data_IF_326616624931
#
_entry.id   IF_326616624931
#
_cell.length_a   1.000
_cell.length_b   1.000
_cell.length_c   1.000
_cell.angle_alpha   90.00
_cell.angle_beta   90.00
_cell.angle_gamma   90.00
#
_symmetry.space_group_name_H-M   'P 1'
#
loop_
_entity.id
_entity.type
_entity.pdbx_description
1 polymer ?
#
# COMPACT_ATOMS: atom_id res chain seq x y z
N UNK A 1 24.72 -38.56 -11.67
CA UNK A 1 24.39 -39.35 -10.16
C UNK A 1 23.98 -38.14 -9.54
N UNK A 2 22.67 -38.08 -9.02
CA UNK A 2 21.98 -37.29 -8.20
C UNK A 2 22.45 -37.53 -6.41
N UNK A 3 23.24 -36.38 -6.22
CA UNK A 3 23.31 -36.02 -4.61
C UNK A 3 22.04 -35.61 -4.17
N UNK A 4 21.15 -37.08 -3.66
CA UNK A 4 20.49 -36.59 -2.73
C UNK A 4 20.75 -36.10 -1.42
N UNK A 5 21.12 -34.92 -0.80
CA UNK A 5 21.40 -34.24 0.46
C UNK A 5 20.27 -34.37 1.35
N UNK A 6 19.91 -35.09 2.09
CA UNK A 6 18.79 -35.19 3.41
C UNK A 6 18.08 -33.53 3.26
N UNK A 7 16.74 -33.77 3.38
CA UNK A 7 16.30 -32.44 4.14
C UNK A 7 16.87 -31.62 5.31
N UNK A 8 17.39 -32.57 6.35
CA UNK A 8 17.58 -32.38 7.87
C UNK A 8 18.97 -31.71 7.54
N UNK A 9 19.74 -31.48 6.92
CA UNK A 9 20.97 -30.55 6.48
C UNK A 9 20.74 -29.42 6.59
N UNK A 10 19.62 -28.91 5.65
CA UNK A 10 19.40 -27.86 5.30
C UNK A 10 18.56 -26.81 6.14
N UNK A 11 17.76 -27.52 6.98
CA UNK A 11 16.78 -27.77 8.08
C UNK A 11 17.62 -27.21 9.41
N UNK A 12 18.99 -28.18 10.10
CA UNK A 12 19.71 -28.12 10.94
C UNK A 12 20.50 -26.06 10.75
N UNK A 13 20.63 -26.25 9.24
CA UNK A 13 21.90 -24.57 9.20
C UNK A 13 20.78 -23.58 8.98
N UNK A 14 19.66 -23.70 9.12
CA UNK A 14 19.09 -22.79 9.21
C UNK A 14 18.53 -22.42 10.91
N UNK A 15 18.37 -23.74 11.65
CA UNK A 15 18.03 -23.84 12.82
C UNK A 15 19.31 -23.35 13.92
N UNK A 16 20.28 -23.59 13.23
CA UNK A 16 21.51 -23.30 13.73
C UNK A 16 21.62 -21.85 13.61
N UNK A 17 21.63 -21.16 12.45
CA UNK A 17 21.48 -20.01 12.47
C UNK A 17 20.23 -18.83 12.73
N UNK A 18 18.93 -19.66 13.18
CA UNK A 18 18.18 -18.83 13.75
C UNK A 18 17.56 -19.21 14.69
N UNK A 19 17.72 -20.16 16.06
CA UNK A 19 17.57 -20.50 16.92
C UNK A 19 18.38 -20.52 18.24
N UNK A 20 19.77 -19.86 17.88
CA UNK A 20 20.58 -20.14 19.03
C UNK A 20 20.67 -19.22 19.80
N UNK A 21 20.35 -19.83 21.10
CA UNK A 21 20.13 -18.38 21.88
C UNK A 21 20.77 -17.36 22.72
N UNK A 22 22.16 -18.40 22.66
CA UNK A 22 23.24 -17.20 23.08
C UNK A 22 24.45 -16.42 21.98
N UNK A 23 24.84 -15.66 22.26
CA UNK A 23 26.27 -14.96 21.27
C UNK A 23 27.72 -15.72 22.21
N UNK A 24 27.82 -16.95 21.44
CA UNK A 24 29.19 -17.20 21.58
C UNK A 24 29.83 -17.90 19.95
N UNK A 25 31.33 -17.34 19.75
CA UNK A 25 31.90 -17.00 18.69
C UNK A 25 31.51 -18.30 17.66
N UNK A 26 30.84 -18.14 16.81
CA UNK A 26 30.63 -19.05 15.54
C UNK A 26 31.85 -19.26 14.60
N UNK A 27 32.89 -20.30 15.17
CA UNK A 27 33.91 -20.95 14.35
C UNK A 27 32.75 -21.60 12.90
N UNK A 28 33.09 -20.98 12.18
CA UNK A 28 32.72 -21.86 10.42
C UNK A 28 34.18 -22.39 9.74
N UNK A 29 34.39 -23.55 9.83
CA UNK A 29 35.30 -24.19 9.78
C UNK A 29 36.77 -23.22 8.78
N UNK A 30 37.39 -23.04 9.74
CA UNK A 30 38.37 -21.84 9.07
C UNK A 30 38.73 -20.35 8.98
N UNK A 31 37.22 -19.51 9.11
CA UNK A 31 37.04 -18.36 8.95
C UNK A 31 36.20 -18.23 10.32
N UNK A 32 37.24 -17.51 11.34
CA UNK A 32 36.69 -16.76 12.31
C UNK A 32 36.20 -15.80 12.50
N UNK A 33 34.77 -15.04 11.72
CA UNK A 33 34.37 -13.73 11.83
C UNK A 33 33.64 -13.82 13.26
N UNK A 34 34.51 -12.99 14.30
CA UNK A 34 33.84 -12.36 15.12
C UNK A 34 32.92 -10.80 15.17
N UNK A 35 31.44 -11.25 15.19
CA UNK A 35 30.98 -10.12 15.02
C UNK A 35 29.98 -9.68 16.04
N UNK A 36 30.18 -8.52 16.42
CA UNK A 36 29.36 -8.16 17.39
C UNK A 36 28.12 -7.83 17.44
N UNK A 37 27.19 -7.29 18.58
CA UNK A 37 26.12 -7.56 18.62
C UNK A 37 25.15 -6.04 17.64
N UNK A 38 26.50 -5.34 17.41
CA UNK A 38 25.74 -3.93 16.20
C UNK A 38 26.83 -4.18 15.51
N UNK A 39 26.73 -5.22 14.47
CA UNK A 39 27.29 -4.95 12.95
C UNK A 39 27.12 -4.01 12.20
N UNK A 40 28.77 -3.74 11.39
CA UNK A 40 28.15 -2.84 10.79
C UNK A 40 27.46 -2.66 9.14
N UNK A 41 27.26 -2.35 8.02
CA UNK A 41 26.86 -2.70 7.00
C UNK A 41 27.85 -3.71 6.36
N UNK A 42 28.88 -3.14 7.03
CA UNK A 42 30.19 -3.92 5.82
C UNK A 42 30.07 -5.42 6.14
N UNK A 43 30.00 -5.44 7.83
CA UNK A 43 30.23 -6.93 8.04
C UNK A 43 29.32 -7.75 8.01
N UNK A 44 27.92 -7.14 7.63
CA UNK A 44 26.65 -8.28 7.20
C UNK A 44 27.47 -8.71 5.55
N UNK A 45 27.56 -7.66 5.30
CA UNK A 45 27.77 -7.72 3.90
C UNK A 45 29.06 -8.99 3.10
N UNK A 46 30.19 -9.09 4.17
CA UNK A 46 31.34 -9.87 4.09
C UNK A 46 30.81 -10.92 4.67
N UNK A 47 30.17 -11.20 5.92
CA UNK A 47 29.33 -12.59 5.97
C UNK A 47 28.47 -13.44 4.92
N UNK A 48 28.00 -12.56 4.49
CA UNK A 48 26.84 -12.98 3.45
C UNK A 48 27.44 -13.63 1.94
N UNK A 49 28.44 -12.67 2.06
CA UNK A 49 29.28 -12.74 0.45
C UNK A 49 30.00 -14.83 0.92
N UNK A 50 30.66 -14.54 2.49
CA UNK A 50 31.56 -15.81 2.69
C UNK A 50 30.71 -17.21 2.13
N UNK A 51 28.87 -16.63 2.83
CA UNK A 51 27.88 -18.02 3.24
C UNK A 51 27.50 -18.02 1.39
N UNK A 52 27.43 -17.33 0.92
CA UNK A 52 26.87 -17.69 -0.57
C UNK A 52 28.38 -18.02 -1.13
N UNK A 53 29.27 -17.57 -1.04
CA UNK A 53 30.90 -18.72 -1.89
C UNK A 53 30.65 -19.84 -1.34
N UNK A 54 30.51 -20.52 0.49
CA UNK A 54 30.18 -21.89 0.30
C UNK A 54 29.09 -22.41 -0.29
N UNK A 55 28.37 -21.58 -0.39
CA UNK A 55 26.92 -22.26 -0.71
C UNK A 55 26.41 -21.25 -1.98
N UNK A 56 26.75 -21.47 -3.35
CA UNK A 56 26.07 -20.85 -4.53
C UNK A 56 24.76 -20.92 -4.69
N UNK A 57 24.04 -21.88 -4.60
CA UNK A 57 22.64 -22.10 -4.48
C UNK A 57 22.11 -20.96 -3.77
N UNK A 58 22.38 -20.68 -2.75
CA UNK A 58 21.44 -19.65 -2.16
C UNK A 58 21.58 -18.00 -2.40
N UNK A 59 22.22 -17.61 -3.75
CA UNK A 59 22.57 -16.73 -4.48
C UNK A 59 21.02 -16.25 -4.55
N UNK A 60 20.70 -14.91 -4.25
CA UNK A 60 19.60 -14.36 -4.69
C UNK A 60 19.66 -14.26 -6.40
N UNK A 61 18.54 -14.85 -7.51
CA UNK A 61 18.47 -14.97 -8.90
C UNK A 61 18.43 -13.25 -9.34
N UNK A 62 17.92 -12.11 -8.98
CA UNK A 62 17.97 -11.09 -9.37
C UNK A 62 18.53 -9.89 -7.81
N UNK A 63 19.18 -8.93 -8.63
CA UNK A 63 19.80 -7.51 -8.07
C UNK A 63 21.03 -7.77 -7.76
N UNK A 64 21.86 -7.93 -6.02
CA UNK A 64 23.13 -8.19 -6.10
C UNK A 64 23.66 -9.35 -5.50
N UNK A 65 22.55 -10.19 -5.69
CA UNK A 65 23.02 -11.55 -5.54
C UNK A 65 22.26 -12.03 -3.89
N UNK A 66 22.53 -10.90 -3.08
CA UNK A 66 22.49 -11.37 -1.54
C UNK A 66 21.49 -10.29 -0.81
N UNK A 67 20.28 -9.91 -1.45
CA UNK A 67 19.52 -9.22 -0.54
C UNK A 67 18.70 -9.47 -0.04
N UNK A 68 17.97 -10.75 -0.04
CA UNK A 68 17.35 -11.56 0.64
C UNK A 68 18.32 -12.01 1.93
N UNK A 69 19.33 -12.68 2.43
CA UNK A 69 19.96 -12.77 3.34
C UNK A 69 20.32 -11.62 3.65
N UNK A 70 20.89 -10.33 3.23
CA UNK A 70 21.12 -9.49 4.22
C UNK A 70 19.83 -9.00 5.11
N UNK A 71 18.99 -8.85 4.20
CA UNK A 71 17.73 -8.54 4.89
C UNK A 71 17.47 -9.31 6.12
N UNK A 72 17.36 -10.75 6.04
CA UNK A 72 17.02 -11.72 7.27
C UNK A 72 17.97 -11.44 8.10
N UNK A 73 19.28 -11.43 8.31
CA UNK A 73 20.41 -11.34 9.25
C UNK A 73 20.17 -9.86 9.94
N UNK A 74 20.12 -8.91 9.22
CA UNK A 74 19.50 -7.54 9.83
C UNK A 74 18.39 -8.07 10.56
N UNK A 75 17.69 -8.52 10.04
CA UNK A 75 16.02 -8.63 11.11
C UNK A 75 16.54 -9.67 12.30
N UNK A 76 17.08 -10.80 12.24
CA UNK A 76 17.99 -11.65 13.37
C UNK A 76 18.65 -10.72 14.43
N UNK A 77 19.61 -9.65 14.26
CA UNK A 77 20.25 -8.88 15.39
C UNK A 77 19.22 -8.24 15.48
N UNK A 78 18.30 -7.46 15.20
CA UNK A 78 16.87 -6.45 15.47
C UNK A 78 16.24 -6.95 16.80
N UNK A 79 15.89 -8.17 16.28
CA UNK A 79 15.10 -9.28 17.39
C UNK A 79 16.19 -9.85 18.26
N UNK A 80 17.28 -10.03 18.06
CA UNK A 80 17.99 -10.15 19.34
C UNK A 80 18.34 -9.30 20.10
N UNK A 81 18.75 -7.68 19.59
CA UNK A 81 18.56 -6.17 20.95
C UNK A 81 17.06 -5.96 21.14
N UNK A 82 15.65 -6.42 20.25
CA UNK A 82 14.67 -6.14 20.97
C UNK A 82 14.84 -6.32 22.55
N UNK A 83 14.89 -7.35 23.36
CA UNK A 83 14.84 -7.22 25.02
C UNK A 83 15.74 -6.71 25.39
N UNK A 84 16.64 -5.96 24.94
CA UNK A 84 18.09 -5.58 25.61
C UNK A 84 17.59 -3.75 25.34
N UNK A 85 16.50 -3.26 26.38
CA UNK A 85 15.87 -1.82 26.40
C UNK A 85 17.15 -0.91 27.13
N UNK A 86 17.68 -1.79 28.08
CA UNK A 86 18.59 -0.60 29.29
C UNK A 86 20.01 -0.83 28.97
N UNK A 87 20.41 -0.19 27.87
CA UNK A 87 21.48 -0.17 27.21
C UNK A 87 21.79 0.87 27.09
N UNK A 88 22.59 1.46 27.47
CA UNK A 88 22.89 2.84 27.19
C UNK A 88 22.97 3.36 25.46
N UNK A 89 23.82 2.19 24.66
CA UNK A 89 24.48 2.36 23.94
C UNK A 89 23.00 2.12 22.86
N UNK A 90 22.24 1.34 23.04
CA UNK A 90 20.80 1.61 22.45
C UNK A 90 20.07 2.55 22.44
N UNK A 91 19.85 3.26 23.10
CA UNK A 91 19.51 4.55 23.67
C UNK A 91 20.28 5.69 22.64
N UNK A 92 21.81 5.70 22.92
CA UNK A 92 22.10 6.86 21.98
C UNK A 92 21.93 6.46 20.70
N UNK A 93 21.90 5.27 20.08
CA UNK A 93 21.75 5.17 18.77
C UNK A 93 19.94 5.10 18.41
N UNK A 94 19.17 5.13 18.86
CA UNK A 94 18.05 5.51 19.12
C UNK A 94 17.76 7.28 18.70
N UNK A 95 18.06 7.88 19.72
CA UNK A 95 18.34 9.15 20.10
C UNK A 95 18.88 9.99 18.33
N UNK A 96 20.16 9.55 17.89
CA UNK A 96 21.06 9.59 16.69
C UNK A 96 20.21 9.64 15.48
N UNK A 97 19.17 8.08 15.59
CA UNK A 97 18.03 8.09 13.90
C UNK A 97 17.04 9.12 14.64
N UNK A 98 16.76 9.10 15.73
CA UNK A 98 15.78 10.47 16.04
C UNK A 98 15.64 11.03 15.18
N UNK A 99 17.29 11.81 15.49
CA UNK A 99 17.74 13.68 14.98
C UNK A 99 18.07 13.75 13.48
N UNK A 100 18.71 12.57 12.90
CA UNK A 100 18.93 12.38 11.54
C UNK A 100 17.60 12.71 10.77
N UNK A 101 16.45 11.84 11.22
CA UNK A 101 15.24 12.25 10.41
C UNK A 101 14.38 13.16 10.98
N UNK A 102 14.91 14.11 11.74
CA UNK A 102 13.94 15.74 11.77
C UNK A 102 14.78 16.70 10.90
N UNK A 103 15.71 16.69 10.76
CA UNK A 103 16.26 17.72 9.87
C UNK A 103 16.43 16.98 8.44
N UNK A 104 16.36 16.53 8.43
CA UNK A 104 15.88 16.28 6.82
C UNK A 104 14.32 15.85 6.32
N UNK A 105 13.42 16.91 5.49
CA UNK A 105 12.83 17.11 4.54
C UNK A 105 13.30 17.08 2.99
N UNK A 106 12.34 16.68 2.54
CA UNK A 106 11.89 15.44 2.01
C UNK A 106 11.92 15.11 0.20
N UNK A 107 12.19 13.50 0.30
CA UNK A 107 12.66 12.89 -0.88
C UNK A 107 12.32 11.29 -0.32
N UNK A 108 11.17 10.96 -1.58
CA UNK A 108 10.47 9.90 -1.71
C UNK A 108 11.62 8.48 -2.50
N UNK A 109 11.42 7.83 -1.58
CA UNK A 109 11.37 6.09 -2.04
C UNK A 109 11.33 5.05 -1.30
N UNK A 110 10.39 4.58 -0.94
CA UNK A 110 9.12 3.02 -1.26
C UNK A 110 9.71 1.93 -0.34
N UNK A 111 8.68 1.09 -0.47
CA UNK A 111 9.03 -0.58 -0.01
C UNK A 111 8.96 -0.65 1.39
N UNK A 112 8.22 -1.71 2.39
CA UNK A 112 6.95 -2.66 2.20
C UNK A 112 6.20 -2.52 3.41
N UNK A 113 4.97 -3.03 2.77
CA UNK A 113 3.60 -3.54 3.70
C UNK A 113 2.69 -2.60 5.02
N UNK A 114 1.84 -2.77 4.90
CA UNK A 114 0.80 -1.34 5.33
C UNK A 114 0.18 -2.03 6.72
N UNK A 115 1.17 -1.45 7.58
CA UNK A 115 0.86 -1.42 9.18
C UNK A 115 0.15 -0.66 9.01
N UNK A 116 -1.44 -0.53 9.26
CA UNK A 116 -2.90 0.40 9.44
C UNK A 116 -2.40 1.20 10.56
N UNK A 117 -2.12 2.51 9.62
CA UNK A 117 -1.40 3.27 9.80
C UNK A 117 -2.61 4.46 10.42
N UNK A 118 -2.10 4.02 11.68
CA UNK A 118 -2.85 5.26 12.98
C UNK A 118 -2.85 6.77 11.88
N UNK A 119 -3.72 7.10 11.09
CA UNK A 119 -3.51 8.65 10.52
C UNK A 119 -2.59 9.22 11.88
N UNK A 120 -1.47 10.18 11.53
CA UNK A 120 -1.30 11.05 12.02
C UNK A 120 -2.18 12.11 12.42
N UNK A 121 -3.12 12.15 12.97
CA UNK A 121 -4.50 12.96 13.28
C UNK A 121 -3.50 14.46 13.63
N UNK A 122 -2.85 14.15 13.82
CA UNK A 122 -1.89 16.00 14.69
C UNK A 122 -1.73 16.87 14.02
N UNK A 123 -1.46 16.64 12.11
CA UNK A 123 -0.62 17.44 11.76
C UNK A 123 -1.45 18.47 10.74
N UNK A 124 -2.98 18.54 10.64
CA UNK A 124 -3.55 19.40 9.48
C UNK A 124 -5.48 20.16 10.21
N UNK A 125 -5.53 20.35 11.53
CA UNK A 125 -6.36 21.07 12.38
C UNK A 125 -5.83 22.62 12.23
N UNK A 126 -5.54 23.08 10.85
CA UNK A 126 -5.24 24.84 11.65
C UNK A 126 -6.01 25.49 10.37
N UNK A 127 -6.91 26.03 11.36
CA UNK A 127 -7.41 27.32 10.69
C UNK A 127 -8.95 27.40 10.86
N UNK A 128 -9.65 25.99 11.22
CA UNK A 128 -11.50 25.73 11.46
C UNK A 128 -11.97 25.46 12.51
N UNK A 129 -12.39 26.14 13.66
CA UNK A 129 -13.55 25.47 14.82
C UNK A 129 -14.73 24.31 13.96
N UNK A 130 -15.15 23.98 15.50
CA UNK A 130 -16.02 23.11 15.39
C UNK A 130 -17.55 23.93 14.47
N UNK A 131 -17.76 24.94 15.29
CA UNK A 131 -18.61 25.75 15.12
C UNK A 131 -18.29 26.10 13.44
N UNK A 132 -17.43 26.64 12.76
CA UNK A 132 -17.31 27.09 11.49
C UNK A 132 -17.20 25.84 10.72
N UNK A 133 -17.12 24.61 10.98
CA UNK A 133 -17.22 23.34 10.33
C UNK A 133 -18.55 23.12 10.02
N UNK A 134 -19.25 22.68 10.97
CA UNK A 134 -20.92 22.83 11.12
C UNK A 134 -21.46 23.82 10.07
N UNK A 135 -21.38 25.22 10.37
CA UNK A 135 -21.55 25.95 9.20
C UNK A 135 -20.94 25.55 7.47
N UNK A 136 -19.84 25.13 7.42
CA UNK A 136 -19.68 24.52 6.22
C UNK A 136 -20.35 23.52 5.31
N UNK A 137 -20.69 22.38 6.67
CA UNK A 137 -21.45 21.34 6.22
C UNK A 137 -23.32 21.78 6.15
N UNK A 138 -23.65 22.77 6.73
CA UNK A 138 -25.06 22.86 6.54
C UNK A 138 -25.30 23.40 4.87
N UNK A 139 -24.09 24.59 4.94
CA UNK A 139 -24.16 24.89 3.12
C UNK A 139 -24.08 23.77 2.22
N UNK A 140 -23.32 22.80 2.17
CA UNK A 140 -23.19 21.48 1.69
C UNK A 140 -24.52 20.99 1.59
N UNK A 141 -25.02 20.83 2.63
CA UNK A 141 -26.55 20.39 2.58
C UNK A 141 -27.31 20.75 2.41
N UNK A 142 -27.44 22.81 1.89
CA UNK A 142 -28.42 23.16 1.72
C UNK A 142 -28.08 23.01 0.22
N UNK A 143 -26.82 23.30 -0.07
CA UNK A 143 -26.79 22.93 -1.92
C UNK A 143 -26.70 21.76 -2.40
N UNK A 144 -27.23 20.57 -1.73
CA UNK A 144 -27.26 18.97 -2.27
C UNK A 144 -28.60 18.84 -1.99
N UNK A 145 -29.52 20.37 -2.05
CA UNK A 145 -31.12 19.93 -2.16
C UNK A 145 -31.37 20.90 -2.95
N UNK A 146 -30.81 21.30 -3.62
CA UNK A 146 -30.85 22.37 -5.04
C UNK A 146 -30.72 21.68 -6.18
N UNK A 147 -31.49 21.99 -7.44
CA UNK A 147 -31.72 21.34 -8.68
C UNK A 147 -29.91 21.48 -9.40
N UNK A 148 -29.61 22.98 -8.66
CA UNK A 148 -28.49 23.09 -9.40
C UNK A 148 -27.79 23.70 -8.76
N UNK A 149 -26.86 22.55 -7.80
CA UNK A 149 -25.89 23.17 -6.53
C UNK A 149 -25.02 24.32 -7.86
N UNK A 150 -24.30 25.34 -6.73
CA UNK A 150 -23.12 25.92 -6.80
C UNK A 150 -21.63 25.12 -7.00
N UNK A 151 -21.15 24.66 -7.32
CA UNK A 151 -20.16 23.89 -7.53
C UNK A 151 -18.72 23.93 -7.29
N UNK A 152 -18.54 25.43 -7.12
CA UNK A 152 -17.31 25.98 -6.99
C UNK A 152 -17.24 26.21 -5.22
N UNK A 153 -18.68 26.33 -4.91
CA UNK A 153 -19.01 26.52 -3.36
C UNK A 153 -18.73 25.30 -3.00
N UNK A 154 -19.27 24.21 -3.27
CA UNK A 154 -19.56 23.07 -2.94
C UNK A 154 -17.90 22.15 -2.84
N UNK A 155 -17.05 22.67 -3.75
CA UNK A 155 -15.61 22.81 -3.75
C UNK A 155 -14.69 22.95 -3.06
N UNK A 156 -14.81 24.38 -2.45
CA UNK A 156 -14.28 24.94 -1.27
C UNK A 156 -14.77 24.56 -0.15
N UNK A 157 -16.20 24.52 0.36
CA UNK A 157 -16.56 23.93 1.57
C UNK A 157 -16.00 22.33 1.88
N UNK A 158 -16.21 21.57 0.61
CA UNK A 158 -15.71 19.93 0.87
C UNK A 158 -14.36 20.25 1.18
N UNK A 159 -13.35 21.40 0.93
CA UNK A 159 -11.81 21.36 0.64
C UNK A 159 -11.76 21.81 2.21
N UNK A 160 -12.66 22.90 3.19
CA UNK A 160 -12.45 22.94 4.62
C UNK A 160 -12.64 21.45 5.36
N UNK A 161 -13.19 21.32 4.90
CA UNK A 161 -13.78 19.91 5.80
C UNK A 161 -13.09 18.67 5.40
N UNK A 162 -12.15 18.47 4.48
CA UNK A 162 -11.93 17.69 4.47
C UNK A 162 -10.96 16.41 5.73
N UNK A 163 -10.10 17.65 6.55
CA UNK A 163 -9.55 17.24 7.84
C UNK A 163 -10.20 16.75 8.94
N UNK A 164 -11.55 17.31 8.55
CA UNK A 164 -12.65 17.00 9.90
C UNK A 164 -13.37 15.98 9.55
N UNK A 165 -13.70 15.68 8.02
CA UNK A 165 -14.04 13.90 7.46
C UNK A 165 -13.15 12.60 8.12
N UNK A 166 -11.76 13.25 8.05
CA UNK A 166 -11.14 12.42 8.24
C UNK A 166 -10.63 11.96 9.43
N UNK A 167 -10.86 12.82 10.84
CA UNK A 167 -11.14 13.03 11.48
C UNK A 167 -12.25 11.93 11.98
N UNK A 168 -13.51 12.49 11.79
CA UNK A 168 -14.61 11.62 12.01
C UNK A 168 -14.45 9.98 11.44
N UNK A 169 -14.20 9.93 10.49
CA UNK A 169 -13.65 8.82 10.05
C UNK A 169 -12.88 7.69 10.80
N UNK A 170 -11.78 8.06 11.08
CA UNK A 170 -10.55 7.85 12.03
C UNK A 170 -11.30 7.50 13.60
N UNK A 171 -12.48 8.05 14.20
CA UNK A 171 -13.20 8.34 15.09
C UNK A 171 -14.37 7.05 15.00
N UNK A 172 -14.21 6.41 14.03
CA UNK A 172 -15.35 5.35 13.73
C UNK A 172 -16.76 5.98 13.16
N UNK A 173 -16.70 6.40 12.56
CA UNK A 173 -18.25 7.26 11.53
C UNK A 173 -18.63 6.31 10.98
N UNK A 174 -19.65 5.80 11.03
CA UNK A 174 -20.35 5.03 10.37
C UNK A 174 -20.28 5.42 8.53
N UNK A 175 -20.41 4.48 7.54
CA UNK A 175 -20.24 5.34 6.27
C UNK A 175 -21.53 5.86 5.72
N UNK A 176 -22.79 5.22 6.69
CA UNK A 176 -24.12 6.35 6.24
C UNK A 176 -24.09 7.06 6.76
N UNK A 177 -23.80 7.36 7.94
CA UNK A 177 -23.42 8.99 8.71
C UNK A 177 -22.46 9.69 8.28
N UNK A 178 -21.71 9.80 7.55
CA UNK A 178 -20.51 10.09 6.82
C UNK A 178 -21.23 10.62 5.37
N UNK A 179 -22.14 9.73 4.84
CA UNK A 179 -22.53 10.23 3.48
C UNK A 179 -23.61 10.98 3.52
N UNK A 180 -24.89 11.02 4.87
CA UNK A 180 -25.64 11.85 5.57
C UNK A 180 -25.06 13.24 5.61
N UNK A 181 -24.17 13.49 6.42
CA UNK A 181 -23.10 14.20 6.97
C UNK A 181 -22.80 15.18 5.89
N UNK A 182 -22.12 14.54 4.85
CA UNK A 182 -21.17 14.96 3.41
C UNK A 182 -22.02 14.42 2.33
N UNK A 183 -23.35 15.14 1.93
CA UNK A 183 -23.53 14.13 0.83
C UNK A 183 -23.23 14.18 -0.85
N UNK A 184 -22.26 15.37 -0.82
CA UNK A 184 -21.18 15.25 -1.97
C UNK A 184 -20.39 14.12 -2.41
N UNK A 185 -20.02 13.45 -0.98
CA UNK A 185 -19.09 11.92 -1.37
C UNK A 185 -20.02 10.74 -2.37
N UNK A 186 -21.50 11.21 -1.98
CA UNK A 186 -22.45 10.49 -3.19
C UNK A 186 -22.09 10.63 -4.21
N UNK A 187 -21.55 11.37 -4.70
CA UNK A 187 -21.07 11.89 -6.49
C UNK A 187 -19.61 11.24 -6.42
N UNK A 188 -19.52 10.99 -7.50
CA UNK A 188 -18.56 10.46 -7.95
C UNK A 188 -16.79 11.35 -7.91
N UNK A 189 -17.50 12.76 -8.41
CA UNK A 189 -16.72 14.09 -8.59
C UNK A 189 -16.35 13.92 -7.12
N UNK A 190 -17.15 13.75 -6.32
CA UNK A 190 -16.60 14.23 -4.98
C UNK A 190 -15.94 12.88 -4.04
N UNK A 191 -16.07 11.91 -4.09
CA UNK A 191 -15.52 10.48 -3.82
C UNK A 191 -13.79 10.37 -4.79
N UNK A 192 -13.89 10.90 -5.61
CA UNK A 192 -12.51 10.98 -6.48
C UNK A 192 -11.81 12.01 -5.81
N UNK A 193 -12.14 13.35 -5.40
CA UNK A 193 -11.47 14.49 -4.48
C UNK A 193 -11.17 14.05 -3.31
N UNK A 194 -11.87 13.05 -2.60
CA UNK A 194 -11.63 12.62 -1.24
C UNK A 194 -10.57 11.37 -1.52
N UNK A 195 -10.44 10.52 -1.93
CA UNK A 195 -9.29 9.96 -2.71
C UNK A 195 -7.96 10.49 -2.97
N UNK A 196 -8.02 11.62 -4.01
CA UNK A 196 -7.02 12.33 -4.17
C UNK A 196 -5.94 12.76 -3.23
N UNK A 197 -7.06 13.72 -2.10
CA UNK A 197 -6.78 14.57 -0.98
C UNK A 197 -5.86 13.11 -0.04
N UNK A 198 -6.34 12.11 0.34
CA UNK A 198 -5.60 10.94 1.08
C UNK A 198 -4.62 10.36 0.36
N UNK A 199 -4.42 10.71 -0.91
CA UNK A 199 -3.02 10.30 -1.83
C UNK A 199 -3.00 11.11 -2.56
N UNK A 200 -1.89 12.62 -2.09
CA UNK A 200 -2.10 13.80 -3.39
C UNK A 200 -0.59 13.02 -3.94
N UNK A 201 -1.34 13.42 -5.59
CA UNK A 201 -0.33 13.12 -6.55
C UNK A 201 -0.39 13.82 -7.74
N UNK A 202 0.28 14.40 -8.34
CA UNK A 202 0.39 15.20 -9.63
C UNK A 202 -0.75 14.74 -10.59
N UNK A 203 -1.41 13.61 -11.03
CA UNK A 203 -2.37 13.52 -11.34
C UNK A 203 -3.46 12.57 -10.65
N UNK A 204 -4.46 13.01 -11.11
CA UNK A 204 -5.90 12.55 -10.24
C UNK A 204 -6.27 11.21 -10.71
N UNK A 205 -7.00 10.59 -9.25
CA UNK A 205 -7.09 9.20 -9.46
C UNK A 205 -7.68 8.67 -10.34
N UNK A 206 -8.90 9.24 -11.37
CA UNK A 206 -9.27 8.57 -12.14
C UNK A 206 -8.04 8.21 -13.17
N UNK A 207 -7.46 9.42 -13.78
CA UNK A 207 -6.73 9.31 -14.51
C UNK A 207 -5.41 8.31 -14.59
N UNK A 208 -4.98 8.06 -13.31
CA UNK A 208 -4.03 6.92 -12.67
C UNK A 208 -4.69 5.65 -12.72
N UNK A 209 -6.18 5.79 -12.43
CA UNK A 209 -6.87 4.00 -12.73
C UNK A 209 -6.85 4.03 -14.09
N UNK A 210 -7.64 4.83 -14.80
CA UNK A 210 -7.69 4.50 -16.47
C UNK A 210 -6.33 4.50 -16.92
N UNK A 211 -5.05 4.45 -16.74
CA UNK A 211 -3.59 4.56 -17.05
C UNK A 211 -3.37 2.90 -16.99
N UNK A 212 -3.09 2.85 -15.87
CA UNK A 212 -2.96 1.81 -14.91
C UNK A 212 -4.30 0.47 -15.53
N UNK A 213 -5.06 0.47 -15.63
CA UNK A 213 -6.16 -0.42 -15.78
C UNK A 213 -6.31 -0.32 -17.32
N UNK A 214 -5.61 0.12 -18.18
CA UNK A 214 -6.00 0.10 -19.50
C UNK A 214 -4.52 -0.51 -19.93
N UNK A 215 -3.03 -0.44 -19.36
CA UNK A 215 -2.17 -1.44 -19.69
C UNK A 215 -2.24 -2.51 -19.26
N UNK A 216 -2.93 -2.94 -17.86
CA UNK A 216 -3.39 -4.44 -17.83
C UNK A 216 -4.39 -4.89 -18.97
N UNK A 217 -5.39 -4.32 -19.17
CA UNK A 217 -6.24 -4.97 -20.00
C UNK A 217 -6.40 -5.66 -21.19
N UNK A 218 -5.68 -6.42 -21.98
CA UNK A 218 -5.13 -7.36 -22.62
C UNK A 218 -5.38 -7.93 -21.64
N UNK A 219 -4.21 -8.28 -21.24
CA UNK A 219 -3.87 -9.54 -20.21
C UNK A 219 -5.25 -9.93 -19.34
N UNK A 220 -5.72 -9.15 -18.87
CA UNK A 220 -6.69 -9.03 -17.51
C UNK A 220 -7.87 -9.80 -18.55
N UNK A 221 -8.42 -9.29 -20.07
CA UNK A 221 -9.72 -9.73 -21.03
C UNK A 221 -9.63 -11.10 -21.71
N UNK A 222 -7.89 -11.79 -21.71
CA UNK A 222 -7.31 -13.30 -21.52
C UNK A 222 -7.65 -14.09 -20.55
N UNK A 223 -8.28 -13.66 -19.66
CA UNK A 223 -8.25 -14.42 -18.20
C UNK A 223 -9.53 -14.76 -17.93
N UNK A 224 -10.65 -13.90 -18.47
CA UNK A 224 -12.70 -14.20 -18.36
C UNK A 224 -12.72 -15.43 -18.96
N UNK A 225 -13.17 -16.27 -18.06
CA UNK A 225 -13.97 -17.46 -18.46
C UNK A 225 -14.81 -17.04 -19.20
N UNK A 226 -15.43 -18.02 -19.75
CA UNK A 226 -16.79 -18.70 -21.07
C UNK A 226 -17.90 -18.21 -20.14
N UNK A 227 -18.74 -17.06 -20.24
CA UNK A 227 -19.81 -17.00 -19.48
C UNK A 227 -20.88 -15.86 -20.70
N UNK A 228 -22.00 -15.84 -20.56
CA UNK A 228 -23.14 -15.30 -20.88
C UNK A 228 -22.92 -13.55 -21.18
N UNK A 229 -22.12 -13.04 -20.02
CA UNK A 229 -21.22 -11.81 -19.94
C UNK A 229 -20.02 -11.24 -20.95
N UNK A 230 -19.22 -12.15 -20.81
CA UNK A 230 -18.50 -12.71 -22.47
C UNK A 230 -18.74 -12.54 -23.33
N UNK A 231 -19.82 -13.12 -23.95
CA UNK A 231 -20.42 -13.83 -25.13
C UNK A 231 -20.60 -12.22 -25.63
N UNK A 232 -21.91 -11.26 -24.12
CA UNK A 232 -22.29 -10.28 -24.98
C UNK A 232 -21.14 -9.14 -25.23
N UNK A 233 -20.10 -9.46 -24.30
CA UNK A 233 -19.09 -8.68 -24.83
C UNK A 233 -18.51 -8.44 -26.05
N UNK A 234 -18.56 -9.63 -26.30
CA UNK A 234 -17.66 -10.02 -27.71
C UNK A 234 -18.85 -9.76 -28.76
N UNK A 235 -20.11 -9.92 -28.72
CA UNK A 235 -21.04 -9.32 -29.40
C UNK A 235 -20.93 -8.03 -29.83
N UNK A 236 -21.08 -7.05 -28.83
CA UNK A 236 -21.03 -5.49 -28.47
C UNK A 236 -19.74 -4.91 -29.02
N UNK A 237 -18.35 -5.99 -29.07
CA UNK A 237 -17.22 -5.88 -29.30
C UNK A 237 -17.37 -5.69 -31.12
N UNK A 238 -17.48 -6.48 -31.55
CA UNK A 238 -17.70 -6.54 -33.02
C UNK A 238 -18.47 -5.81 -33.52
N UNK A 239 -19.61 -5.25 -32.90
CA UNK A 239 -20.88 -4.27 -33.35
C UNK A 239 -19.82 -3.26 -33.19
N UNK A 240 -18.86 -2.72 -32.21
CA UNK A 240 -18.50 -1.17 -32.15
C UNK A 240 -16.65 -1.14 -32.76
N UNK A 241 -16.51 -2.24 -33.38
CA UNK A 241 -15.52 -2.32 -34.73
C UNK A 241 -15.97 -1.95 -35.96
N UNK A 242 -17.53 -2.70 -36.07
CA UNK A 242 -18.09 -1.90 -37.60
C UNK A 242 -18.51 -0.12 -37.73
N UNK A 243 -18.43 0.04 -35.99
CA UNK A 243 -18.90 1.78 -35.92
C UNK A 243 -17.82 2.90 -35.58
N UNK A 244 -16.63 1.88 -35.51
CA UNK A 244 -15.88 2.71 -34.68
C UNK A 244 -15.84 3.55 -33.72
N UNK A 245 -16.58 2.71 -32.76
CA UNK A 245 -16.71 3.10 -30.77
C UNK A 245 -15.64 2.79 -30.51
N UNK A 246 -15.02 4.17 -29.26
CA UNK A 246 -13.40 3.77 -29.24
C UNK A 246 -13.55 3.47 -27.84
N UNK A 247 -13.65 2.68 -27.06
CA UNK A 247 -13.13 2.38 -25.41
C UNK A 247 -14.34 1.36 -25.20
N UNK A 248 -14.39 0.64 -26.34
CA UNK A 248 -15.59 -1.15 -26.09
C UNK A 248 -14.76 -1.77 -24.68
N UNK A 249 -13.78 -1.71 -25.66
CA UNK A 249 -12.70 -2.95 -24.70
C UNK A 249 -12.71 -2.26 -22.80
N UNK A 250 -12.33 -0.95 -22.53
CA UNK A 250 -11.97 -0.46 -21.14
C UNK A 250 -13.24 -0.69 -20.22
N UNK A 251 -14.70 -0.53 -21.45
CA UNK A 251 -15.93 -0.49 -20.61
C UNK A 251 -15.68 -2.53 -19.98
N UNK A 252 -16.05 -2.73 -21.52
CA UNK A 252 -16.18 -4.49 -21.48
C UNK A 252 -14.97 -5.02 -20.33
N UNK A 253 -14.13 -4.52 -20.11
CA UNK A 253 -12.75 -5.15 -19.11
C UNK A 253 -13.74 -4.36 -17.59
N UNK A 254 -14.05 -3.46 -17.14
CA UNK A 254 -14.72 -3.14 -15.96
C UNK A 254 -16.07 -4.11 -15.43
N UNK A 255 -16.75 -4.40 -16.78
CA UNK A 255 -17.72 -5.03 -16.52
C UNK A 255 -17.72 -6.28 -16.06
N UNK A 256 -16.48 -7.05 -16.85
CA UNK A 256 -16.06 -8.12 -16.53
C UNK A 256 -15.04 -8.56 -15.20
N UNK A 257 -14.72 -7.17 -14.67
CA UNK A 257 -14.14 -7.36 -13.11
C UNK A 257 -14.50 -7.78 -12.34
N UNK A 258 -15.94 -8.10 -12.04
CA UNK A 258 -15.79 -9.03 -10.81
C UNK A 258 -16.08 -10.66 -10.96
N UNK A 259 -16.59 -11.37 -12.72
CA UNK A 259 -16.40 -12.19 -13.34
C UNK A 259 -14.97 -13.05 -12.57
N UNK A 260 -13.75 -11.74 -13.18
CA UNK A 260 -12.49 -12.75 -12.71
C UNK A 260 -11.67 -12.70 -11.62
N UNK A 261 -12.28 -11.79 -10.30
CA UNK A 261 -12.22 -11.85 -8.96
C UNK A 261 -13.02 -12.72 -8.16
N UNK A 262 -14.16 -13.52 -8.87
CA UNK A 262 -15.29 -14.00 -8.32
C UNK A 262 -15.94 -13.20 -7.28
N UNK A 263 -16.33 -12.00 -7.53
CA UNK A 263 -16.91 -11.30 -6.11
C UNK A 263 -18.34 -11.22 -7.15
N UNK A 264 -19.16 -11.33 -5.99
CA UNK A 264 -20.33 -11.20 -6.24
C UNK A 264 -21.02 -9.71 -6.30
N UNK A 265 -22.20 -9.37 -8.02
CA UNK A 265 -22.24 -8.65 -8.49
C UNK A 265 -23.48 -7.48 -7.21
N UNK A 266 -23.93 -8.37 -6.01
CA UNK A 266 -24.80 -7.82 -5.44
C UNK A 266 -23.93 -6.62 -4.15
N UNK A 267 -22.54 -7.11 -3.95
CA UNK A 267 -22.15 -6.76 -3.53
C UNK A 267 -20.85 -4.65 -3.73
N UNK A 268 -21.68 -4.83 -4.95
CA UNK A 268 -21.19 -3.82 -5.77
C UNK A 268 -21.82 -2.26 -5.93
N UNK A 269 -21.43 -1.04 -5.26
CA UNK A 269 -22.22 -0.08 -5.15
C UNK A 269 -21.97 0.84 -6.05
N UNK A 270 -23.62 1.08 -7.18
CA UNK A 270 -23.19 2.29 -8.03
C UNK A 270 -23.49 3.32 -7.45
N UNK A 271 -22.27 4.61 -7.65
CA UNK A 271 -22.33 5.82 -7.18
C UNK A 271 -22.94 6.35 -8.17
N UNK A 272 -23.14 8.07 -8.06
CA UNK A 272 -24.05 8.62 -8.57
C UNK A 272 -25.35 8.57 -9.55
N UNK A 273 -26.75 7.40 -9.26
CA UNK A 273 -27.32 7.54 -9.72
C UNK A 273 -28.42 8.30 -8.87
N UNK A 274 -28.73 9.23 -9.05
CA UNK A 274 -29.96 10.15 -8.27
C UNK A 274 -31.02 9.00 -8.11
N UNK A 275 -31.15 8.97 -6.65
CA UNK A 275 -32.33 8.49 -6.04
C UNK A 275 -33.38 9.86 -6.32
N UNK A 276 -34.51 9.06 -6.91
CA UNK A 276 -35.73 10.09 -7.61
C UNK A 276 -36.25 11.23 -6.29
#
# INVERSE_FOLDING_TARGET
MHASICPFHLEHLCWFLFHSRKPTGMSWGGLSYLIDLYPTNSDYVQVIKALIGKYPFLRDVHGNGYHTWHSQLKRKFKTERAPLINNEEVKRVKEKFRQARSLKTPEESTSTCPKRLKPSLESCIVGEDATSVEAHIKVLLEQYRKLHPDMNLVKDRMMKTVAWRRREIAEGMSTEDLLRRYPFLRTSAGLCAEVDAMHPSPVNICHRISENFTSILPNMLKLVKDSPLKKLYMEAREDALAEDIKGIDFRGGLLLLPSIFKEKIEDFIMLGQKNP
#
